data_IF_012976938083
#
_entry.id   IF_012976938083
#
_cell.length_a   1.000
_cell.length_b   1.000
_cell.length_c   1.000
_cell.angle_alpha   90.00
_cell.angle_beta   90.00
_cell.angle_gamma   90.00
#
_symmetry.space_group_name_H-M   'P 1'
#
loop_
_entity.id
_entity.type
_entity.pdbx_description
1 polymer ?
#
# COMPACT_ATOMS: atom_id res chain seq x y z
N UNK A 1 11.90 -12.33 10.99
CA UNK A 1 12.14 -12.16 9.18
C UNK A 1 12.93 -10.75 9.57
N UNK A 2 13.43 -10.56 8.03
CA UNK A 2 13.96 -9.32 8.04
C UNK A 2 13.13 -8.08 7.08
N UNK A 3 12.44 -7.51 7.70
CA UNK A 3 11.57 -6.82 7.05
C UNK A 3 12.08 -5.80 5.94
N UNK A 4 12.09 -5.62 4.55
CA UNK A 4 12.51 -5.55 3.28
C UNK A 4 11.37 -4.81 3.10
N UNK A 5 11.17 -3.24 3.51
CA UNK A 5 10.41 -2.16 2.60
C UNK A 5 10.80 -2.15 0.87
N UNK A 6 11.37 -2.46 0.35
CA UNK A 6 11.82 -2.29 -0.96
C UNK A 6 10.61 -3.56 -1.94
N UNK A 7 11.32 -5.13 -1.13
CA UNK A 7 10.10 -5.98 -1.43
C UNK A 7 8.51 -5.71 -1.09
N UNK A 8 8.38 -5.70 -0.28
CA UNK A 8 6.75 -5.07 -0.02
C UNK A 8 6.43 -3.67 -0.99
N UNK A 9 6.65 -3.11 -1.42
CA UNK A 9 6.35 -2.41 -2.24
C UNK A 9 6.30 -2.07 -3.47
N UNK A 10 7.53 -3.20 -4.00
CA UNK A 10 7.42 -3.98 -5.50
C UNK A 10 5.99 -4.98 -5.67
N UNK A 11 5.97 -5.69 -4.35
CA UNK A 11 4.69 -6.52 -4.30
C UNK A 11 3.39 -5.66 -4.15
N UNK A 12 3.37 -4.82 -3.98
CA UNK A 12 2.07 -2.98 -3.48
C UNK A 12 2.18 -3.50 -4.98
N UNK A 13 2.96 -2.76 -5.93
CA UNK A 13 2.98 -2.38 -6.72
C UNK A 13 1.97 -3.74 -8.10
N UNK A 14 2.94 -4.87 -7.58
CA UNK A 14 1.96 -5.43 -8.73
C UNK A 14 0.53 -5.92 -8.68
N UNK A 15 0.04 -6.15 -6.95
CA UNK A 15 -1.09 -6.26 -6.63
C UNK A 15 -2.09 -5.03 -7.59
N UNK A 16 -1.61 -3.80 -7.32
CA UNK A 16 -2.33 -2.84 -8.18
C UNK A 16 -2.67 -2.94 -9.54
N UNK A 17 -1.01 -3.79 -10.26
CA UNK A 17 -1.09 -3.87 -11.39
C UNK A 17 -2.05 -5.15 -11.51
N UNK A 18 -2.38 -6.09 -10.77
CA UNK A 18 -3.67 -7.05 -10.68
C UNK A 18 -5.16 -6.33 -10.73
N UNK A 19 -5.06 -5.33 -10.57
CA UNK A 19 -6.28 -4.65 -9.84
C UNK A 19 -7.15 -3.53 -11.46
N UNK A 20 -5.59 -3.21 -11.83
CA UNK A 20 -5.98 -1.86 -12.85
C UNK A 20 -5.42 -2.34 -14.41
N UNK A 21 -5.33 -3.72 -14.71
CA UNK A 21 -4.80 -4.60 -15.63
C UNK A 21 -4.79 -4.06 -17.29
N UNK A 22 -6.26 -3.20 -17.48
CA UNK A 22 -6.44 -2.65 -19.01
C UNK A 22 -5.53 -1.28 -19.00
N UNK A 23 -5.25 -0.58 -17.79
CA UNK A 23 -5.18 0.87 -18.08
C UNK A 23 -3.56 1.15 -16.97
N UNK A 24 -2.97 0.23 -16.98
CA UNK A 24 -2.00 -0.04 -15.81
C UNK A 24 -0.97 0.57 -16.34
N UNK A 25 -0.63 0.77 -17.52
CA UNK A 25 0.75 1.37 -18.48
C UNK A 25 0.19 2.68 -18.11
N UNK A 26 -1.25 3.68 -18.10
CA UNK A 26 -0.79 5.00 -18.25
C UNK A 26 -0.85 5.11 -16.38
N UNK A 27 -1.39 4.34 -15.55
CA UNK A 27 -1.25 4.71 -14.09
C UNK A 27 -0.15 4.25 -13.42
N UNK A 28 0.58 3.24 -14.01
CA UNK A 28 2.05 2.83 -13.30
C UNK A 28 2.75 3.87 -12.74
N UNK A 29 3.29 5.03 -13.69
CA UNK A 29 4.01 6.33 -13.02
C UNK A 29 3.81 6.66 -11.83
N UNK A 30 1.86 7.36 -12.02
CA UNK A 30 1.44 7.62 -10.84
C UNK A 30 1.69 7.09 -9.73
N UNK A 31 1.13 5.87 -9.76
CA UNK A 31 1.05 4.61 -8.63
C UNK A 31 2.85 4.41 -8.28
N UNK A 32 3.34 4.38 -8.68
CA UNK A 32 5.07 4.25 -8.50
C UNK A 32 5.34 5.47 -7.57
N UNK A 33 5.55 6.59 -8.47
CA UNK A 33 5.51 7.90 -7.66
C UNK A 33 5.01 8.29 -6.44
N UNK A 34 3.72 7.64 -5.88
CA UNK A 34 3.17 7.35 -4.71
C UNK A 34 3.63 6.79 -4.49
N UNK A 35 3.92 5.16 -4.18
CA UNK A 35 4.20 4.28 -3.39
C UNK A 35 6.07 4.66 -3.26
N UNK A 36 6.53 5.46 -4.13
CA UNK A 36 7.94 5.99 -3.53
C UNK A 36 7.86 6.82 -2.12
N UNK A 37 6.53 8.26 -2.67
CA UNK A 37 6.73 8.89 -1.98
C UNK A 37 6.06 8.66 -0.45
N UNK A 38 6.04 7.77 -0.04
CA UNK A 38 5.11 7.30 1.23
C UNK A 38 6.18 5.92 1.55
N UNK A 39 6.97 5.17 0.87
CA UNK A 39 7.85 4.43 1.64
C UNK A 39 8.38 4.76 3.00
N UNK A 40 8.52 5.79 2.97
CA UNK A 40 9.44 6.14 4.29
C UNK A 40 8.46 6.26 5.85
N UNK A 41 7.44 6.79 5.13
CA UNK A 41 6.06 6.71 6.14
C UNK A 41 5.71 5.30 6.65
N UNK A 42 5.44 4.31 5.34
CA UNK A 42 5.13 3.14 5.20
C UNK A 42 6.13 2.09 6.12
N UNK A 43 7.00 2.11 5.68
CA UNK A 43 8.39 2.04 7.00
C UNK A 43 8.38 1.99 8.34
N UNK A 44 8.22 3.19 8.19
CA UNK A 44 7.88 3.23 9.68
C UNK A 44 7.04 3.10 10.70
N UNK A 45 5.68 3.45 9.82
CA UNK A 45 4.37 2.43 10.34
C UNK A 45 4.55 0.93 10.75
N UNK A 46 5.10 0.23 9.89
CA UNK A 46 5.61 -1.07 9.70
C UNK A 46 6.76 -1.43 10.77
N UNK A 47 7.76 -0.65 10.99
CA UNK A 47 8.43 -0.68 12.25
C UNK A 47 8.13 -0.52 13.64
N UNK A 48 7.31 0.51 13.46
CA UNK A 48 6.47 0.74 15.06
C UNK A 48 5.52 -0.29 14.95
N UNK A 49 4.87 -1.03 14.33
CA UNK A 49 3.88 -2.23 14.41
C UNK A 49 4.69 -3.36 15.06
N UNK A 50 5.92 -3.59 14.17
CA UNK A 50 6.92 -4.84 14.56
C UNK A 50 7.29 -4.80 15.92
N UNK A 51 8.01 -3.60 16.14
CA UNK A 51 8.73 -3.69 17.35
C UNK A 51 7.59 -3.19 18.72
N UNK A 52 5.96 -3.31 18.43
CA UNK A 52 4.95 -2.98 19.62
C UNK A 52 4.78 -1.36 19.84
N UNK A 53 5.78 -0.71 19.22
CA UNK A 53 5.35 1.28 19.64
C UNK A 53 4.51 1.41 19.38
N UNK A 54 3.41 1.02 18.79
CA UNK A 54 1.90 1.24 18.03
C UNK A 54 1.14 -0.55 18.40
N UNK A 55 -0.01 0.05 18.87
CA UNK A 55 -0.98 -1.19 19.12
C UNK A 55 -1.52 -1.48 17.48
N UNK A 56 -2.35 -2.05 17.49
CA UNK A 56 -2.89 -3.07 16.28
C UNK A 56 -4.16 -1.93 15.90
N UNK A 57 -4.96 -1.23 16.54
CA UNK A 57 -6.33 -0.36 16.19
C UNK A 57 -5.93 1.36 15.33
N UNK A 58 -4.28 1.50 16.13
CA UNK A 58 -3.48 2.69 16.03
C UNK A 58 -3.27 2.69 14.00
N UNK A 59 -2.40 1.63 14.00
CA UNK A 59 -1.98 0.80 13.14
C UNK A 59 -2.24 0.28 11.76
N UNK A 60 -4.30 -0.17 11.76
CA UNK A 60 -4.91 0.13 11.40
C UNK A 60 -5.84 1.44 10.89
N UNK A 61 -5.87 2.17 11.73
CA UNK A 61 -6.31 3.71 11.81
C UNK A 61 -5.53 4.53 10.79
N UNK A 62 -4.21 4.26 10.43
CA UNK A 62 -3.26 4.72 10.14
C UNK A 62 -2.98 4.57 8.44
N UNK A 63 -2.96 2.96 8.24
CA UNK A 63 -3.28 2.31 7.03
C UNK A 63 -4.63 2.66 6.12
N UNK A 64 -5.71 2.65 7.02
CA UNK A 64 -7.01 3.22 6.26
C UNK A 64 -6.67 4.69 5.52
N UNK A 65 -6.37 5.27 6.90
CA UNK A 65 -6.14 6.87 6.06
C UNK A 65 -5.00 6.92 4.87
N UNK A 66 -3.92 6.00 4.59
CA UNK A 66 -2.55 5.85 3.32
C UNK A 66 -4.01 5.46 2.56
N UNK A 67 -5.04 4.33 2.61
CA UNK A 67 -5.47 3.61 1.52
C UNK A 67 -6.26 4.38 1.09
N UNK A 68 -7.05 5.32 1.73
CA UNK A 68 -8.19 6.77 1.22
C UNK A 68 -6.95 7.65 0.19
N UNK A 69 -5.78 8.13 1.06
CA UNK A 69 -4.75 8.71 0.29
C UNK A 69 -4.73 8.40 -1.35
N UNK A 70 -4.16 6.82 -1.19
CA UNK A 70 -3.50 6.18 -2.71
C UNK A 70 -5.07 6.02 -3.60
N UNK A 71 -6.41 5.67 -3.03
CA UNK A 71 -7.62 5.85 -3.79
C UNK A 71 -8.15 7.30 -4.29
N UNK A 72 -7.93 8.32 -3.64
CA UNK A 72 -7.78 9.46 -4.16
C UNK A 72 -7.06 9.77 -4.80
N UNK A 73 -5.43 9.34 -5.15
CA UNK A 73 -4.31 10.08 -5.76
C UNK A 73 -4.89 8.71 -7.01
N UNK A 74 -5.10 7.68 -7.42
CA UNK A 74 -5.48 6.71 -8.39
C UNK A 74 -6.42 7.26 -8.98
N UNK A 75 -8.08 8.07 -8.26
CA UNK A 75 -9.34 7.95 -8.85
C UNK A 75 -8.79 9.65 -9.35
N UNK A 76 -7.87 10.53 -9.02
CA UNK A 76 -7.41 11.74 -9.54
C UNK A 76 -6.74 11.61 -11.21
N UNK A 77 -6.74 10.37 -11.58
CA UNK A 77 -6.51 10.00 -13.03
C UNK A 77 -7.70 9.68 -13.44
N UNK A 78 -7.81 10.31 -14.80
CA UNK A 78 -8.86 10.86 -15.27
C UNK A 78 -9.78 9.47 -15.71
N UNK A 79 -9.00 8.03 -16.16
CA UNK A 79 -9.31 6.86 -16.63
C UNK A 79 -9.55 5.93 -15.49
N UNK A 80 -9.25 5.69 -14.09
CA UNK A 80 -9.49 5.43 -13.09
C UNK A 80 -10.73 5.64 -12.41
N UNK A 81 -11.92 4.68 -12.40
CA UNK A 81 -12.83 5.15 -11.57
C UNK A 81 -12.85 5.01 -10.31
N UNK A 82 -13.69 5.08 -9.55
CA UNK A 82 -13.41 5.07 -7.85
C UNK A 82 -13.60 3.45 -7.46
N UNK A 83 -13.87 3.10 -8.13
CA UNK A 83 -14.12 1.63 -7.31
C UNK A 83 -12.85 0.79 -7.87
N UNK A 84 -12.17 0.98 -9.23
CA UNK A 84 -10.82 0.59 -9.55
C UNK A 84 -9.45 0.88 -8.59
N UNK A 85 -9.76 2.20 -8.38
CA UNK A 85 -8.56 2.62 -7.11
C UNK A 85 -8.73 2.52 -6.21
N UNK A 86 -9.88 2.05 -5.65
CA UNK A 86 -10.34 1.26 -4.15
C UNK A 86 -9.87 -0.17 -4.28
N UNK A 87 -10.01 -1.03 -5.40
CA UNK A 87 -9.76 -1.83 -5.72
C UNK A 87 -8.13 -2.55 -5.83
N UNK A 88 -7.28 -1.28 -5.94
CA UNK A 88 -6.24 -1.04 -6.00
C UNK A 88 -5.51 -1.15 -5.03
N UNK A 89 -5.62 0.03 -4.46
CA UNK A 89 -5.19 0.20 -2.85
C UNK A 89 -6.03 -0.79 -2.30
N UNK A 90 -6.74 -1.06 -2.20
CA UNK A 90 -7.27 -2.77 -1.32
C UNK A 90 -5.91 -3.62 -1.47
N UNK A 91 -5.98 -3.85 -2.93
CA UNK A 91 -5.04 -4.91 -2.89
C UNK A 91 -3.19 -4.54 -2.36
N UNK A 92 -2.95 -3.27 -2.63
CA UNK A 92 -1.64 -2.59 -2.00
C UNK A 92 -1.74 -3.25 -0.97
N UNK A 93 -2.42 -2.70 -0.24
CA UNK A 93 -2.58 -2.24 1.57
C UNK A 93 -2.50 -3.85 2.36
N UNK A 94 -3.74 -4.85 1.64
CA UNK A 94 -2.78 -6.30 1.68
C UNK A 94 -1.98 -7.00 1.55
N UNK A 95 -1.16 -6.46 0.95
CA UNK A 95 0.38 -7.41 0.82
C UNK A 95 1.09 -7.18 2.31
N UNK A 96 0.86 -5.39 2.65
CA UNK A 96 1.53 -4.85 3.52
C UNK A 96 1.13 -5.52 4.90
N UNK A 97 -0.26 -5.78 4.99
CA UNK A 97 -0.53 -6.04 5.83
C UNK A 97 -0.62 -7.90 6.49
N UNK A 98 -0.25 -8.42 4.84
CA UNK A 98 -0.28 -9.23 5.34
C UNK A 98 1.65 -9.98 5.51
N UNK A 99 2.36 -9.20 5.11
CA UNK A 99 4.28 -8.94 5.58
C UNK A 99 4.17 -8.89 6.83
N UNK A 100 3.48 -7.95 7.51
CA UNK A 100 3.97 -7.84 8.92
C UNK A 100 3.04 -8.72 9.94
N UNK A 101 1.68 -8.80 9.46
CA UNK A 101 1.16 -9.88 10.10
C UNK A 101 2.12 -11.53 10.04
N UNK A 102 2.92 -11.84 9.21
CA UNK A 102 3.81 -13.25 9.37
C UNK A 102 4.68 -12.77 9.84
N UNK A 103 5.35 -11.24 9.93
CA UNK A 103 6.63 -10.94 10.57
C UNK A 103 5.74 -10.71 11.95
N UNK A 104 4.96 -10.72 12.76
CA UNK A 104 4.62 -10.96 14.01
C UNK A 104 4.57 -12.01 14.59
N UNK A 105 4.16 -12.94 14.05
CA UNK A 105 3.59 -14.58 13.93
C UNK A 105 5.23 -15.01 14.73
N UNK A 106 6.59 -14.49 14.19
CA UNK A 106 7.63 -15.42 14.21
C UNK A 106 8.19 -14.49 15.70
#
# INVERSE_FOLDING_TARGET
MNFDINEVLADMLNAMKGSIKDDWNVVKKSANNFIQTKKERLELLAQMRLIGAIDNDFFEKRLADEKEILTAELHSIAIVNKVLAQNAANAAFKVLENVIATALII
#
